data_IF_849103118405
#
_entry.id   IF_849103118405
#
_cell.length_a   1.000
_cell.length_b   1.000
_cell.length_c   1.000
_cell.angle_alpha   90.00
_cell.angle_beta   90.00
_cell.angle_gamma   90.00
#
_symmetry.space_group_name_H-M   'P 1'
#
loop_
_entity.id
_entity.type
_entity.pdbx_description
1 polymer ?
#
# COMPACT_ATOMS: atom_id res chain seq x y z
N UNK A 1 -3.36 -33.88 -2.36
CA UNK A 1 -3.39 -32.49 -2.70
C UNK A 1 -1.63 -32.05 -3.12
N UNK A 2 -1.46 -31.49 -3.96
CA UNK A 2 -0.31 -30.34 -3.70
C UNK A 2 -0.83 -28.89 -3.67
N UNK A 3 -0.35 -28.75 -2.36
CA UNK A 3 -0.74 -27.36 -1.62
C UNK A 3 0.40 -26.64 -3.18
N UNK A 4 -0.42 -26.35 -3.60
CA UNK A 4 0.17 -25.10 -4.43
C UNK A 4 0.66 -24.01 -3.39
N UNK A 5 1.51 -23.57 -3.02
CA UNK A 5 2.04 -22.23 -2.59
C UNK A 5 1.49 -21.45 -2.90
N UNK A 6 0.94 -20.25 -2.73
CA UNK A 6 0.83 -18.69 -3.14
C UNK A 6 2.30 -18.42 -2.94
N UNK A 7 2.54 -17.41 -4.31
CA UNK A 7 3.75 -16.78 -3.92
C UNK A 7 4.29 -15.35 -2.78
N UNK A 8 4.90 -15.62 -2.45
CA UNK A 8 5.22 -14.83 -0.75
C UNK A 8 4.83 -13.55 -0.99
N UNK A 9 4.97 -12.95 -2.26
CA UNK A 9 5.07 -11.56 -2.70
C UNK A 9 3.07 -11.36 -2.86
N UNK A 10 2.44 -12.35 -3.25
CA UNK A 10 1.17 -11.99 -3.52
C UNK A 10 -0.19 -12.41 -1.89
N UNK A 11 0.63 -13.59 -1.06
CA UNK A 11 0.17 -13.65 0.45
C UNK A 11 0.64 -12.40 1.77
N UNK A 12 1.83 -11.38 1.24
CA UNK A 12 1.95 -10.52 1.64
C UNK A 12 1.19 -9.31 1.02
N UNK A 13 0.95 -9.20 -0.19
CA UNK A 13 0.04 -8.20 -0.34
C UNK A 13 -1.63 -8.16 -0.20
N UNK A 14 -2.01 -9.24 -0.08
CA UNK A 14 -3.39 -9.69 0.72
C UNK A 14 -3.44 -9.38 2.20
N UNK A 15 -2.35 -9.67 3.02
CA UNK A 15 -2.47 -9.08 4.12
C UNK A 15 -2.04 -7.68 4.28
N UNK A 16 -1.38 -7.06 3.41
CA UNK A 16 -1.47 -5.69 3.79
C UNK A 16 -3.03 -5.06 3.13
N UNK A 17 -3.69 -5.69 1.94
CA UNK A 17 -5.00 -5.12 1.51
C UNK A 17 -5.74 -5.62 2.87
N UNK A 18 -5.62 -6.43 3.63
CA UNK A 18 -6.74 -7.01 4.88
C UNK A 18 -6.39 -5.99 5.79
N UNK A 19 -5.18 -5.46 5.95
CA UNK A 19 -5.39 -4.75 7.29
C UNK A 19 -5.54 -3.01 6.44
N UNK A 20 -5.35 -2.69 5.55
CA UNK A 20 -6.05 -1.82 4.72
C UNK A 20 -7.59 -1.56 5.11
N UNK A 21 -8.18 -2.48 4.87
CA UNK A 21 -9.47 -2.53 5.09
C UNK A 21 -10.16 -2.62 6.43
N UNK A 22 -9.20 -2.91 7.31
CA UNK A 22 -9.46 -3.57 8.66
C UNK A 22 -8.99 -3.03 9.95
N UNK A 23 -7.76 -1.95 9.67
CA UNK A 23 -7.46 -1.43 10.47
C UNK A 23 -7.65 0.23 10.62
N UNK A 24 -7.86 0.88 11.41
CA UNK A 24 -8.85 2.23 11.28
C UNK A 24 -8.13 2.87 10.71
N UNK A 25 -6.68 3.20 11.00
CA UNK A 25 -5.83 4.56 11.04
C UNK A 25 -5.40 3.86 9.59
N UNK A 26 -5.12 3.07 9.15
CA UNK A 26 -4.40 2.80 8.09
C UNK A 26 -5.62 2.99 6.99
N UNK A 27 -7.25 2.41 6.97
CA UNK A 27 -8.01 2.61 6.37
C UNK A 27 -8.24 4.38 6.03
N UNK A 28 -8.26 5.04 6.92
CA UNK A 28 -8.44 6.38 7.18
C UNK A 28 -7.43 7.32 6.17
N UNK A 29 -5.97 6.70 6.77
CA UNK A 29 -4.90 7.40 5.95
C UNK A 29 -4.72 6.90 4.46
N UNK A 30 -5.26 5.30 4.17
CA UNK A 30 -5.59 4.85 2.63
C UNK A 30 -6.50 5.77 1.96
N UNK A 31 -7.58 5.62 2.28
CA UNK A 31 -8.48 6.79 1.73
C UNK A 31 -8.56 8.11 1.74
N UNK A 32 -7.52 8.88 2.39
CA UNK A 32 -7.03 10.12 2.14
C UNK A 32 -6.37 10.35 1.10
N UNK A 33 -5.12 9.69 1.41
CA UNK A 33 -4.34 9.58 -0.04
C UNK A 33 -4.44 8.94 -1.14
N UNK A 34 -6.11 8.17 -1.26
CA UNK A 34 -6.41 7.60 -2.61
C UNK A 34 -7.55 8.52 -3.45
N UNK A 35 -7.90 9.32 -2.23
CA UNK A 35 -9.12 10.09 -2.29
C UNK A 35 -9.90 10.40 -3.86
N UNK A 36 -10.34 10.13 -4.51
CA UNK A 36 -11.29 10.56 -5.90
C UNK A 36 -11.26 11.69 -6.18
N UNK A 37 -11.56 12.82 -5.07
CA UNK A 37 -11.74 14.06 -5.29
C UNK A 37 -10.01 14.64 -5.14
N UNK A 38 -9.32 14.08 -4.59
CA UNK A 38 -7.46 14.67 -4.95
C UNK A 38 -6.92 13.26 -6.76
N UNK A 39 -7.64 12.51 -7.13
CA UNK A 39 -7.15 12.36 -7.91
C UNK A 39 -7.92 13.18 -9.15
N UNK A 40 -8.79 13.91 -8.75
CA UNK A 40 -9.66 15.35 -10.27
C UNK A 40 -8.83 16.25 -9.59
N UNK A 41 -8.26 16.85 -8.40
CA UNK A 41 -7.78 18.20 -8.48
C UNK A 41 -6.18 17.45 -9.26
N UNK A 42 -5.63 16.60 -9.13
CA UNK A 42 -4.47 15.94 -10.07
C UNK A 42 -4.27 16.29 -11.40
N UNK A 43 -5.87 15.65 -11.49
CA UNK A 43 -6.01 15.57 -13.08
C UNK A 43 -6.55 17.54 -13.85
N UNK A 44 -6.65 18.29 -12.92
CA UNK A 44 -6.56 19.80 -13.16
C UNK A 44 -5.30 20.10 -13.60
N UNK A 45 -4.31 19.58 -12.62
CA UNK A 45 -2.95 19.96 -12.65
C UNK A 45 -2.42 19.51 -13.75
N UNK A 46 -2.85 18.68 -14.81
CA UNK A 46 -2.31 18.31 -15.69
C UNK A 46 -1.56 16.72 -16.00
N UNK A 47 -1.64 16.23 -14.12
CA UNK A 47 -1.53 14.68 -14.15
C UNK A 47 -2.16 13.55 -14.65
N UNK A 48 -2.22 12.63 -14.99
CA UNK A 48 -2.98 11.10 -15.72
C UNK A 48 -2.99 10.43 -14.02
N UNK A 49 -4.32 9.69 -13.67
CA UNK A 49 -4.82 8.90 -13.21
C UNK A 49 -3.62 8.35 -12.49
N UNK A 50 -2.86 7.43 -13.67
CA UNK A 50 -1.95 6.45 -13.55
C UNK A 50 -0.68 7.04 -12.31
N UNK A 51 -0.31 8.74 -13.08
CA UNK A 51 0.96 9.10 -11.95
C UNK A 51 0.26 9.55 -10.57
N UNK A 52 -0.83 9.60 -10.59
CA UNK A 52 -1.24 10.18 -9.11
C UNK A 52 -1.84 8.74 -8.01
N UNK A 53 -2.17 7.79 -9.00
CA UNK A 53 -1.78 6.08 -8.39
C UNK A 53 -0.48 5.71 -7.79
N UNK A 54 0.43 5.99 -8.69
CA UNK A 54 1.79 5.77 -8.35
C UNK A 54 2.51 6.50 -7.63
N UNK A 55 2.28 7.82 -7.50
CA UNK A 55 2.90 8.92 -6.41
C UNK A 55 2.34 8.12 -5.04
N UNK A 56 0.82 8.26 -4.97
CA UNK A 56 0.61 7.80 -3.33
C UNK A 56 0.45 6.21 -3.52
N UNK A 57 1.39 5.29 -4.27
CA UNK A 57 1.39 4.20 -3.29
C UNK A 57 2.97 4.50 -2.95
N UNK A 58 4.01 5.14 -3.68
CA UNK A 58 5.36 5.30 -2.73
C UNK A 58 4.68 5.82 -1.43
N UNK A 59 3.87 6.99 -1.21
CA UNK A 59 3.40 7.73 0.07
C UNK A 59 2.58 6.27 1.07
N UNK A 60 1.71 5.71 1.00
CA UNK A 60 1.34 4.54 1.33
C UNK A 60 2.69 3.72 1.41
N UNK A 61 3.48 3.33 1.03
CA UNK A 61 4.81 2.63 1.09
C UNK A 61 5.17 3.08 2.40
N UNK A 62 5.49 4.90 2.30
CA UNK A 62 6.40 5.43 3.60
C UNK A 62 5.31 5.35 4.55
N UNK A 63 4.09 5.63 4.74
CA UNK A 63 3.42 5.55 6.17
C UNK A 63 3.54 4.16 6.40
N UNK A 64 3.07 3.24 6.21
CA UNK A 64 3.74 1.71 5.99
C UNK A 64 5.30 1.42 7.09
N UNK A 65 5.99 2.20 6.34
CA UNK A 65 7.40 2.23 7.04
C UNK A 65 7.54 2.68 8.34
N UNK A 66 6.89 3.94 8.19
CA UNK A 66 6.83 4.87 8.98
C UNK A 66 6.21 4.11 10.46
N UNK A 67 5.13 3.56 10.51
CA UNK A 67 3.91 3.71 11.41
C UNK A 67 3.35 2.01 11.58
N UNK A 68 3.45 1.71 11.12
CA UNK A 68 3.22 0.22 10.84
C UNK A 68 4.33 -0.58 11.65
N UNK A 69 5.20 -0.55 11.15
CA UNK A 69 6.39 -0.65 11.47
C UNK A 69 7.64 -0.02 12.31
N UNK A 70 6.82 0.14 13.51
CA UNK A 70 7.26 0.97 14.97
C UNK A 70 8.38 0.13 15.43
N UNK A 71 9.10 -0.55 15.77
CA UNK A 71 9.90 -1.55 16.42
C UNK A 71 11.42 -1.66 16.67
N UNK A 72 12.39 -2.18 17.53
CA UNK A 72 13.43 -2.30 17.85
C UNK A 72 14.84 -1.98 16.87
N UNK A 73 15.50 -1.10 16.72
CA UNK A 73 16.65 -1.32 15.61
C UNK A 73 17.19 -2.14 15.02
N UNK A 74 17.27 -3.07 15.44
CA UNK A 74 17.99 -4.50 15.47
C UNK A 74 17.88 -4.76 14.31
N UNK A 75 18.98 -4.75 13.52
CA UNK A 75 19.25 -4.73 12.05
C UNK A 75 18.78 -5.99 11.12
N UNK A 76 18.47 -6.95 12.12
CA UNK A 76 17.15 -8.33 11.23
C UNK A 76 15.82 -7.99 11.18
N UNK A 77 15.06 -6.79 12.05
CA UNK A 77 13.89 -6.43 12.08
C UNK A 77 13.57 -5.34 10.49
N UNK A 78 15.27 -4.84 11.02
CA UNK A 78 15.29 -3.77 9.48
C UNK A 78 15.34 -4.25 8.28
N UNK A 79 15.86 -5.58 8.00
CA UNK A 79 16.09 -5.96 6.50
C UNK A 79 15.04 -6.68 6.41
N UNK A 80 14.20 -7.05 7.38
CA UNK A 80 13.10 -8.22 7.12
C UNK A 80 11.38 -7.22 6.65
N UNK A 81 11.82 -6.04 7.58
CA UNK A 81 11.21 -5.22 7.13
C UNK A 81 10.91 -4.28 5.88
N UNK A 82 12.55 -4.23 5.33
CA UNK A 82 12.63 -3.56 3.97
C UNK A 82 12.13 -4.88 3.22
N UNK A 83 12.61 -6.24 3.36
CA UNK A 83 11.75 -7.50 2.32
C UNK A 83 10.55 -7.14 1.97
N UNK A 84 10.21 -7.00 3.21
CA UNK A 84 8.37 -7.05 3.15
C UNK A 84 7.84 -6.02 1.92
N UNK A 85 8.63 -4.47 2.54
CA UNK A 85 8.08 -3.33 1.89
C UNK A 85 8.60 -3.74 -0.08
N UNK A 86 9.54 -4.38 -0.54
CA UNK A 86 9.79 -4.39 -1.75
C UNK A 86 9.22 -5.21 -2.06
N UNK A 87 8.56 -6.55 -1.62
CA UNK A 87 8.01 -7.58 -1.76
C UNK A 87 6.70 -7.14 -2.51
N UNK A 88 6.21 -6.42 -1.93
CA UNK A 88 4.56 -6.07 -1.95
C UNK A 88 4.53 -4.94 -3.30
N UNK A 89 3.43 -5.03 -4.10
CA UNK A 89 3.33 -4.55 -5.37
C UNK A 89 2.14 -2.90 -4.71
N UNK A 90 3.03 -1.99 -4.34
CA UNK A 90 2.07 -0.90 -3.90
C UNK A 90 0.85 -0.27 -4.97
N UNK A 91 2.23 -0.11 -6.44
CA UNK A 91 0.92 0.19 -7.28
C UNK A 91 -0.22 -0.43 -7.45
N UNK A 92 -0.46 -1.93 -7.23
CA UNK A 92 -1.30 -2.69 -7.73
C UNK A 92 -2.32 -2.55 -6.21
N UNK A 93 -1.90 -2.39 -5.34
CA UNK A 93 -2.60 -1.95 -4.29
C UNK A 93 -3.12 -1.05 -4.29
N UNK A 94 -2.50 0.31 -4.32
CA UNK A 94 -3.14 2.14 -4.54
C UNK A 94 -4.45 1.34 -5.64
N UNK A 95 -3.99 0.86 -7.11
CA UNK A 95 -4.87 0.93 -8.29
C UNK A 95 -6.32 0.04 -7.39
N UNK A 96 -6.07 -1.22 -6.81
CA UNK A 96 -7.16 -2.00 -5.98
C UNK A 96 -8.31 -1.29 -5.57
N UNK A 97 -7.71 -0.53 -4.04
CA UNK A 97 -8.19 0.11 -3.28
C UNK A 97 -8.57 1.60 -3.82
N UNK A 98 -8.16 2.13 -4.94
CA UNK A 98 -9.25 3.27 -5.59
C UNK A 98 -10.10 3.01 -6.52
N UNK A 99 -10.13 1.67 -6.72
CA UNK A 99 -11.18 1.07 -7.68
C UNK A 99 -12.01 0.27 -6.86
N UNK A 100 -11.82 -0.40 -5.99
CA UNK A 100 -13.14 -1.01 -5.02
C UNK A 100 -13.63 -0.01 -3.74
N UNK A 101 -12.70 0.60 -3.65
CA UNK A 101 -13.20 1.84 -2.13
C UNK A 101 -14.54 2.28 -2.88
N UNK A 102 -15.65 2.18 -2.27
CA UNK A 102 -17.06 2.82 -2.88
C UNK A 102 -17.04 4.63 -2.36
#
# INVERSE_FOLDING_TARGET
MEVIKEPLEDTLTDIIWTYMNTDHDLHAVTSEILDRGNAAVATKAGYSKEEFLKGNAVLLKGYLAMNLMTGSANPLYVELRTALLNAVDFEALATKFFEESL
#
